data_IF_268457328011
#
_entry.id   IF_268457328011
#
_cell.length_a   1.000
_cell.length_b   1.000
_cell.length_c   1.000
_cell.angle_alpha   90.00
_cell.angle_beta   90.00
_cell.angle_gamma   90.00
#
_symmetry.space_group_name_H-M   'P 1'
#
loop_
_entity.id
_entity.type
_entity.pdbx_description
1 polymer ?
#
# COMPACT_ATOMS: atom_id res chain seq x y z
N UNK A 1 9.11 7.00 -9.98
CA UNK A 1 9.21 5.91 -8.83
C UNK A 1 9.88 6.86 -7.92
N UNK A 2 10.38 6.50 -6.33
CA UNK A 2 10.48 7.34 -5.57
C UNK A 2 11.69 6.03 -4.87
N UNK A 3 12.68 7.10 -3.94
CA UNK A 3 13.49 6.20 -3.60
C UNK A 3 12.68 6.00 -1.95
N UNK A 4 12.49 4.81 -1.25
CA UNK A 4 11.83 4.74 -0.16
C UNK A 4 12.46 5.67 0.67
N UNK A 5 13.72 5.07 0.84
CA UNK A 5 14.47 6.03 2.09
C UNK A 5 14.73 7.10 2.39
N UNK A 6 14.45 8.29 1.41
CA UNK A 6 14.38 9.62 1.39
C UNK A 6 13.07 10.06 1.43
N UNK A 7 12.00 9.26 1.80
CA UNK A 7 10.50 9.51 2.00
C UNK A 7 10.51 9.52 3.70
N UNK A 8 11.44 8.36 4.02
CA UNK A 8 11.88 8.09 5.75
C UNK A 8 12.23 9.51 6.25
N UNK A 9 13.89 9.27 5.08
CA UNK A 9 14.43 10.55 6.31
C UNK A 9 13.85 11.85 5.90
N UNK A 10 13.16 12.13 5.30
CA UNK A 10 12.32 13.60 5.03
C UNK A 10 11.00 13.98 6.17
N UNK A 11 10.46 12.39 6.76
CA UNK A 11 9.19 12.09 7.43
C UNK A 11 10.10 12.39 8.59
N UNK A 12 11.26 11.96 8.96
CA UNK A 12 11.66 12.07 10.28
C UNK A 12 11.93 13.38 10.37
N UNK A 13 12.61 14.01 9.39
CA UNK A 13 12.89 15.46 9.62
C UNK A 13 11.60 16.17 9.79
N UNK A 14 10.74 16.51 9.08
CA UNK A 14 9.34 17.32 9.09
C UNK A 14 8.53 16.87 10.27
N UNK A 15 8.47 15.62 10.68
CA UNK A 15 7.51 15.18 11.62
C UNK A 15 8.19 13.82 12.32
N UNK A 16 8.99 14.29 13.21
CA UNK A 16 9.96 13.06 14.33
C UNK A 16 9.01 12.67 15.15
N UNK A 17 8.17 13.27 16.21
CA UNK A 17 6.92 13.63 16.89
C UNK A 17 6.17 11.92 16.46
N UNK A 18 5.44 12.25 15.07
CA UNK A 18 4.42 11.61 14.63
C UNK A 18 4.69 10.48 14.20
N UNK A 19 6.01 9.97 13.55
CA UNK A 19 7.04 9.09 12.53
C UNK A 19 6.60 8.37 14.10
N UNK A 20 7.31 8.65 15.41
CA UNK A 20 7.74 7.87 16.41
C UNK A 20 6.61 7.04 17.08
N UNK A 21 5.91 8.18 17.21
CA UNK A 21 4.58 7.53 17.65
C UNK A 21 3.60 6.58 16.57
N UNK A 22 3.35 6.63 14.92
CA UNK A 22 3.25 5.68 14.52
C UNK A 22 4.10 4.79 13.99
N UNK A 23 5.20 4.28 14.58
CA UNK A 23 6.42 3.40 14.72
C UNK A 23 6.09 2.38 16.43
N UNK A 24 5.42 3.24 17.23
CA UNK A 24 5.79 2.65 18.68
C UNK A 24 3.98 2.08 18.78
N UNK A 25 3.33 2.28 18.02
CA UNK A 25 1.61 1.74 18.55
C UNK A 25 1.44 1.33 16.83
N UNK A 26 2.01 1.15 15.73
CA UNK A 26 1.97 0.35 14.28
C UNK A 26 0.95 1.06 13.75
N UNK A 27 0.66 0.36 12.64
CA UNK A 27 -0.86 0.93 11.56
C UNK A 27 -1.54 -0.31 11.53
N UNK A 28 -3.06 -0.07 11.18
CA UNK A 28 -4.13 -1.10 10.70
C UNK A 28 -4.45 -0.68 9.72
N UNK A 29 -4.35 -1.17 8.76
CA UNK A 29 -5.36 -1.48 7.07
C UNK A 29 -6.40 -2.41 7.42
N UNK A 30 -7.44 -1.58 6.65
CA UNK A 30 -8.53 -2.29 6.26
C UNK A 30 -8.84 -2.26 4.68
N UNK A 31 -9.37 -3.11 3.96
CA UNK A 31 -9.40 -2.77 2.93
C UNK A 31 -10.31 -3.87 2.76
N UNK A 32 -12.38 -3.17 1.54
CA UNK A 32 -13.38 -4.15 1.67
C UNK A 32 -13.30 -4.52 0.04
N UNK A 33 -13.09 -5.95 -0.34
CA UNK A 33 -13.65 -6.23 -1.38
C UNK A 33 -14.98 -6.91 -1.55
N UNK A 34 -16.03 -6.43 -2.77
CA UNK A 34 -16.82 -7.10 -3.08
C UNK A 34 -17.50 -8.29 -3.17
N UNK A 35 -18.88 -8.48 -3.28
CA UNK A 35 -19.04 -9.59 -3.31
C UNK A 35 -19.13 -10.68 -5.05
N UNK A 36 -18.78 -9.51 -5.83
CA UNK A 36 -18.44 -9.92 -7.13
C UNK A 36 -17.62 -8.73 -7.71
N UNK A 37 -16.92 -9.62 -8.84
CA UNK A 37 -15.81 -8.44 -9.58
C UNK A 37 -16.33 -7.56 -10.78
N UNK A 38 -16.51 -6.01 -10.37
CA UNK A 38 -16.48 -5.35 -11.21
C UNK A 38 -15.42 -4.86 -12.04
N UNK A 39 -15.20 -5.04 -13.20
CA UNK A 39 -13.85 -4.90 -14.26
C UNK A 39 -13.84 -2.96 -14.74
N UNK A 40 -14.72 -2.54 -14.50
CA UNK A 40 -15.57 -1.31 -15.04
C UNK A 40 -14.65 -0.49 -13.85
N UNK A 41 -14.24 -0.98 -12.41
CA UNK A 41 -13.20 -0.29 -11.62
C UNK A 41 -11.81 -0.76 -11.09
N UNK A 42 -10.93 0.36 -11.07
CA UNK A 42 -9.57 -0.09 -10.83
C UNK A 42 -9.31 -1.36 -9.41
N UNK A 43 -10.67 -0.98 -8.11
CA UNK A 43 -10.67 -1.44 -7.10
C UNK A 43 -11.79 -2.20 -7.62
N UNK A 44 -12.39 -2.75 -8.27
CA UNK A 44 -13.50 -3.27 -8.19
C UNK A 44 -13.18 -5.07 -8.00
N UNK A 45 -12.50 -5.43 -7.56
CA UNK A 45 -12.08 -6.65 -7.28
C UNK A 45 -12.85 -7.30 -6.51
N UNK A 46 -13.87 -8.56 -6.48
CA UNK A 46 -14.50 -9.28 -5.74
C UNK A 46 -13.79 -9.85 -5.41
N UNK A 47 -14.19 -10.60 -4.16
CA UNK A 47 -13.21 -11.50 -3.21
C UNK A 47 -12.17 -12.68 -3.82
N UNK A 48 -13.40 -13.47 -4.28
CA UNK A 48 -13.19 -14.86 -4.99
C UNK A 48 -11.78 -14.54 -6.01
N UNK A 49 -11.70 -13.51 -6.59
CA UNK A 49 -10.63 -12.67 -7.19
C UNK A 49 -9.55 -12.66 -6.33
N UNK A 50 -9.56 -11.72 -5.87
CA UNK A 50 -9.00 -11.25 -4.49
C UNK A 50 -7.78 -12.64 -3.67
N UNK A 51 -8.75 -13.43 -3.05
CA UNK A 51 -8.21 -14.68 -2.49
C UNK A 51 -7.85 -16.27 -3.57
N UNK A 52 -7.92 -15.94 -4.80
CA UNK A 52 -8.35 -17.22 -6.06
C UNK A 52 -8.68 -18.19 -5.50
N UNK A 53 -10.46 -18.07 -4.78
CA UNK A 53 -10.95 -19.02 -4.50
C UNK A 53 -12.56 -18.77 -4.54
N UNK A 54 -13.83 -19.97 -4.50
CA UNK A 54 -14.62 -19.22 -4.73
C UNK A 54 -15.43 -20.14 -2.95
N UNK A 55 -14.32 -20.26 -2.39
CA UNK A 55 -14.47 -21.23 -1.00
C UNK A 55 -14.39 -19.99 -0.06
N UNK A 56 -15.05 -19.85 1.38
CA UNK A 56 -15.41 -19.17 2.11
C UNK A 56 -14.36 -19.27 3.23
N UNK A 57 -14.11 -20.86 3.78
CA UNK A 57 -13.05 -21.43 4.53
C UNK A 57 -11.63 -20.99 3.88
N UNK A 58 -11.44 -21.16 2.68
CA UNK A 58 -10.16 -21.59 1.70
C UNK A 58 -10.22 -19.91 1.76
N UNK A 59 -10.69 -19.34 1.96
CA UNK A 59 -10.14 -17.71 1.65
C UNK A 59 -9.92 -17.18 3.20
N UNK A 60 -10.74 -17.32 3.86
CA UNK A 60 -9.86 -17.20 5.91
C UNK A 60 -8.89 -18.08 6.05
N UNK A 61 -8.44 -18.73 5.78
CA UNK A 61 -7.44 -19.97 5.65
C UNK A 61 -6.01 -18.79 4.89
N UNK A 62 -6.27 -18.23 3.75
CA UNK A 62 -5.52 -17.73 2.92
C UNK A 62 -5.02 -16.35 2.96
N UNK A 63 -5.71 -16.05 3.77
CA UNK A 63 -5.98 -14.66 4.71
C UNK A 63 -4.99 -14.67 5.45
N UNK A 64 -5.51 -15.67 6.63
CA UNK A 64 -4.67 -16.09 7.95
C UNK A 64 -3.38 -16.21 7.77
N UNK A 65 -2.99 -17.26 6.80
CA UNK A 65 -1.57 -17.46 6.03
C UNK A 65 -0.77 -16.04 5.71
N UNK A 66 -1.44 -15.21 5.36
CA UNK A 66 -0.12 -14.19 5.71
C UNK A 66 -0.68 -12.79 6.79
N UNK A 67 -1.37 -13.49 7.80
CA UNK A 67 -1.70 -12.49 8.78
C UNK A 67 -2.70 -11.26 8.88
N UNK A 68 -3.82 -11.56 8.20
CA UNK A 68 -4.75 -10.63 7.42
C UNK A 68 -6.21 -11.53 8.45
N UNK A 69 -6.90 -10.59 8.94
CA UNK A 69 -8.06 -11.12 9.29
C UNK A 69 -9.03 -10.47 8.66
N UNK A 70 -10.24 -11.39 8.64
CA UNK A 70 -11.49 -11.27 7.79
C UNK A 70 -13.18 -11.43 8.32
N UNK A 71 -13.61 -10.60 7.92
CA UNK A 71 -14.97 -9.96 8.10
C UNK A 71 -15.71 -10.14 6.68
N UNK A 72 -16.81 -11.28 7.12
CA UNK A 72 -17.91 -11.49 5.83
C UNK A 72 -18.83 -10.17 6.05
N UNK A 73 -19.52 -9.59 4.65
CA UNK A 73 -20.36 -8.57 5.25
C UNK A 73 -21.59 -8.90 4.41
N UNK A 74 -23.01 -8.80 5.31
CA UNK A 74 -24.12 -8.58 4.64
C UNK A 74 -24.51 -8.66 3.20
N UNK A 75 -23.76 -7.94 2.69
CA UNK A 75 -24.18 -8.01 1.26
C UNK A 75 -23.01 -8.96 0.66
N UNK A 76 -22.43 -9.56 1.08
CA UNK A 76 -21.71 -11.28 0.53
C UNK A 76 -19.98 -10.11 0.11
N UNK A 77 -19.90 -9.52 0.67
CA UNK A 77 -18.22 -8.46 0.10
C UNK A 77 -17.85 -9.03 1.50
N UNK A 78 -16.39 -8.94 1.67
CA UNK A 78 -15.13 -8.99 2.89
C UNK A 78 -14.60 -7.71 2.74
N UNK A 79 -14.63 -7.46 4.69
CA UNK A 79 -13.66 -7.08 4.96
C UNK A 79 -12.63 -7.10 5.43
N UNK A 80 -11.44 -6.89 4.49
CA UNK A 80 -9.93 -7.97 5.31
C UNK A 80 -9.19 -7.06 6.79
N UNK A 81 -8.49 -7.18 7.30
CA UNK A 81 -7.69 -6.21 8.47
C UNK A 81 -6.54 -7.07 8.32
N UNK A 82 -5.01 -6.02 8.54
CA UNK A 82 -3.85 -6.14 8.18
C UNK A 82 -3.35 -5.32 9.36
N UNK A 83 -2.91 -6.06 10.42
CA UNK A 83 -2.05 -5.18 11.11
C UNK A 83 -2.30 -5.74 12.66
N UNK A 84 -1.16 -5.30 13.81
CA UNK A 84 -0.16 -4.05 13.70
C UNK A 84 1.11 -4.13 12.62
N UNK A 85 1.63 -3.27 11.74
CA UNK A 85 2.44 -3.14 10.87
C UNK A 85 3.51 -2.28 11.52
N UNK A 86 4.20 -2.01 10.94
CA UNK A 86 5.57 -1.20 11.30
C UNK A 86 5.48 0.05 10.23
N UNK A 87 5.62 1.44 10.69
CA UNK A 87 5.49 2.40 9.52
C UNK A 87 7.05 2.27 8.87
N UNK A 88 8.17 2.15 9.14
CA UNK A 88 9.16 1.53 8.10
C UNK A 88 9.81 0.15 8.28
N UNK A 89 10.68 0.28 7.67
CA UNK A 89 11.48 -1.34 8.00
C UNK A 89 12.71 -1.43 7.15
N UNK A 90 13.26 -1.94 7.70
CA UNK A 90 15.04 -1.99 7.75
C UNK A 90 14.75 -3.52 6.74
N UNK A 91 16.00 -3.53 5.37
CA UNK A 91 15.64 -4.41 5.31
C UNK A 91 17.38 -5.24 4.72
N UNK A 92 17.68 -6.08 5.10
CA UNK A 92 19.24 -6.85 4.60
C UNK A 92 19.75 -6.30 3.70
N UNK A 93 20.90 -5.85 3.10
CA UNK A 93 21.73 -5.38 2.22
C UNK A 93 21.53 -4.11 1.52
N UNK A 94 20.68 -3.72 2.36
CA UNK A 94 20.12 -2.07 1.89
C UNK A 94 21.06 -0.87 2.77
N UNK A 95 22.11 -1.36 3.57
CA UNK A 95 22.84 -0.18 4.13
C UNK A 95 22.31 -0.12 5.81
N UNK A 96 20.98 -0.77 6.11
CA UNK A 96 20.01 -0.63 7.63
C UNK A 96 19.59 1.14 7.27
N UNK A 97 19.66 1.18 6.28
CA UNK A 97 18.39 2.46 5.95
C UNK A 97 17.02 1.77 5.98
N UNK A 98 15.75 2.64 6.55
CA UNK A 98 14.76 2.28 6.97
C UNK A 98 14.37 3.17 5.61
N UNK A 99 13.14 2.22 5.35
CA UNK A 99 11.97 2.36 4.22
C UNK A 99 10.82 2.77 4.34
N UNK A 100 10.26 3.64 3.85
CA UNK A 100 9.16 4.05 3.93
C UNK A 100 7.75 3.04 3.01
N UNK A 101 7.83 1.74 3.93
CA UNK A 101 7.30 0.37 3.17
C UNK A 101 5.91 0.15 3.56
N UNK A 102 5.18 1.16 3.47
CA UNK A 102 3.44 0.84 4.44
C UNK A 102 3.01 1.67 2.97
N UNK A 103 1.18 1.91 3.45
CA UNK A 103 0.61 2.53 2.45
C UNK A 103 -0.29 3.13 2.88
N UNK A 104 0.43 3.78 3.71
CA UNK A 104 -1.04 4.72 4.91
C UNK A 104 -1.28 6.37 3.61
N UNK A 105 -0.29 6.75 2.58
CA UNK A 105 -0.69 8.12 1.55
C UNK A 105 -1.81 7.16 1.12
N UNK A 106 -1.66 5.53 0.25
CA UNK A 106 -2.63 5.45 -0.67
C UNK A 106 -4.13 4.70 -0.28
N UNK A 107 -4.12 4.32 0.83
CA UNK A 107 -5.44 3.71 1.96
C UNK A 107 -6.14 4.92 2.80
N UNK A 108 -5.02 5.84 3.07
CA UNK A 108 -5.66 6.93 4.91
C UNK A 108 -7.23 7.73 3.67
N UNK A 109 -8.30 7.87 4.29
CA UNK A 109 -9.52 8.07 4.21
C UNK A 109 -10.14 7.84 2.68
N UNK A 110 -10.14 6.91 2.74
CA UNK A 110 -10.84 6.12 1.20
C UNK A 110 -11.71 5.57 1.69
N UNK A 111 -12.83 5.59 1.14
CA UNK A 111 -14.02 4.51 1.54
C UNK A 111 -14.07 2.78 1.43
N UNK A 112 -13.43 2.63 0.39
CA UNK A 112 -13.52 1.02 0.45
C UNK A 112 -11.95 0.29 1.17
N UNK A 113 -10.72 1.45 1.85
CA UNK A 113 -9.98 1.24 1.93
C UNK A 113 -9.28 2.01 3.52
N UNK A 114 -8.57 1.43 4.52
CA UNK A 114 -8.46 2.63 5.63
C UNK A 114 -7.13 2.07 5.78
N UNK A 115 -6.09 3.63 6.41
CA UNK A 115 -5.14 2.99 7.44
C UNK A 115 -5.31 3.82 8.53
N UNK A 116 -5.06 3.52 9.76
CA UNK A 116 -5.35 4.50 10.83
C UNK A 116 -4.12 3.96 11.34
N UNK A 117 -4.19 4.37 13.10
CA UNK A 117 -2.90 3.53 13.67
C UNK A 117 -3.46 2.39 14.11
N UNK A 118 -2.80 1.64 14.84
CA UNK A 118 -3.22 0.50 15.54
C UNK A 118 -4.61 -0.38 16.29
N UNK A 119 -4.55 0.95 17.12
CA UNK A 119 -5.52 1.15 18.29
C UNK A 119 -6.95 1.60 17.67
N UNK A 120 -7.03 2.04 16.29
CA UNK A 120 -7.70 2.78 15.52
C UNK A 120 -7.74 4.36 15.62
N UNK A 121 -6.91 4.73 16.21
CA UNK A 121 -7.02 6.29 16.24
C UNK A 121 -6.54 6.96 14.83
N UNK A 122 -7.07 7.50 14.68
CA UNK A 122 -6.96 8.37 13.21
C UNK A 122 -5.63 8.82 12.95
N UNK A 123 -4.69 8.77 11.88
CA UNK A 123 -3.61 9.32 11.59
C UNK A 123 -3.50 10.50 11.14
N UNK A 124 -2.96 11.62 11.88
CA UNK A 124 -3.33 13.41 11.25
C UNK A 124 -3.42 13.42 9.86
N UNK A 125 -4.48 13.75 9.92
CA UNK A 125 -4.09 14.23 8.06
C UNK A 125 -3.32 15.13 7.40
N UNK A 126 -2.82 16.07 8.10
CA UNK A 126 -1.38 17.37 7.51
C UNK A 126 -0.36 15.99 7.47
N UNK A 127 0.06 15.02 8.36
CA UNK A 127 0.84 14.48 8.59
C UNK A 127 0.89 13.65 6.80
N UNK A 128 -0.26 12.94 7.12
CA UNK A 128 -0.61 12.04 5.61
C UNK A 128 -0.19 12.97 4.00
N UNK A 129 -1.33 14.34 4.45
CA UNK A 129 -1.14 14.98 3.47
C UNK A 129 0.55 15.85 2.93
N UNK A 130 1.00 15.98 3.93
CA UNK A 130 2.94 16.02 3.62
C UNK A 130 3.44 14.75 3.25
N UNK A 131 3.10 13.97 4.09
CA UNK A 131 3.78 12.50 3.00
C UNK A 131 3.47 12.83 1.47
N UNK A 132 2.44 12.46 1.24
CA UNK A 132 2.30 12.63 -0.17
C UNK A 132 2.99 13.64 -0.95
N UNK A 133 2.97 15.08 -0.63
CA UNK A 133 3.82 16.48 -1.20
C UNK A 133 5.14 15.72 -1.51
N UNK A 134 6.14 14.49 -0.45
CA UNK A 134 7.37 14.86 -0.02
C UNK A 134 7.57 13.58 -1.51
N UNK A 135 6.58 12.50 -1.53
CA UNK A 135 6.77 11.14 -2.17
C UNK A 135 6.58 11.73 -3.61
N UNK A 136 6.00 13.02 -4.15
CA UNK A 136 5.69 13.64 -5.20
C UNK A 136 7.07 14.54 -5.43
N UNK A 137 7.78 15.28 -4.70
CA UNK A 137 8.93 15.85 -4.15
C UNK A 137 10.09 15.17 -4.77
N UNK A 138 10.53 13.71 -4.36
CA UNK A 138 11.09 12.97 -4.25
C UNK A 138 10.70 11.81 -5.76
N UNK A 139 10.07 12.06 -6.62
CA UNK A 139 9.48 11.25 -7.54
C UNK A 139 10.65 11.61 -8.58
N UNK A 140 11.03 10.86 -9.09
CA UNK A 140 12.00 10.72 -10.15
C UNK A 140 10.97 9.83 -11.35
N UNK A 141 10.46 10.70 -12.25
CA UNK A 141 9.86 10.90 -13.66
C UNK A 141 10.31 10.68 -14.54
N UNK A 142 10.81 9.56 -15.85
CA UNK A 142 10.90 9.84 -17.13
C UNK A 142 9.95 9.19 -17.90
N UNK A 143 10.21 9.41 -19.60
CA UNK A 143 9.28 9.11 -20.11
C UNK A 143 9.46 8.07 -20.68
N UNK A 144 8.15 7.20 -21.14
CA UNK A 144 8.50 5.67 -21.23
C UNK A 144 9.03 5.58 -23.40
N UNK A 145 9.86 4.79 -23.60
CA UNK A 145 10.00 5.11 -24.78
C UNK A 145 10.11 3.42 -25.29
N UNK A 146 9.47 2.99 -26.46
CA UNK A 146 9.23 1.49 -26.57
C UNK A 146 10.56 0.64 -26.62
N UNK A 147 10.40 -0.15 -26.03
CA UNK A 147 11.84 -1.01 -25.68
C UNK A 147 12.52 -0.93 -24.99
N UNK A 148 11.89 -0.27 -23.82
CA UNK A 148 12.59 0.32 -22.27
C UNK A 148 12.15 -1.05 -21.77
N UNK A 149 13.27 -1.31 -20.61
CA UNK A 149 12.87 -1.83 -19.65
C UNK A 149 13.64 -1.52 -18.29
N UNK A 150 12.64 -1.25 -17.30
CA UNK A 150 13.02 -1.05 -16.12
C UNK A 150 13.17 -2.01 -14.98
N UNK A 151 13.84 -2.64 -14.92
CA UNK A 151 14.42 -2.94 -13.04
C UNK A 151 14.30 -2.10 -11.91
N UNK A 152 13.13 -2.63 -11.03
CA UNK A 152 12.76 -1.77 -9.60
C UNK A 152 12.92 -3.15 -8.37
N UNK A 153 13.69 -2.53 -7.68
CA UNK A 153 14.24 -3.11 -6.36
C UNK A 153 12.84 -2.78 -5.31
N UNK A 154 11.76 -3.46 -5.30
CA UNK A 154 10.76 -3.73 -4.89
C UNK A 154 10.65 -3.27 -3.31
N UNK A 155 11.71 -3.47 -2.52
CA UNK A 155 11.94 -3.50 -0.89
C UNK A 155 12.51 -2.06 -0.88
N UNK A 156 13.15 -1.05 -1.94
CA UNK A 156 13.99 0.25 -1.72
C UNK A 156 13.36 1.34 -2.28
N UNK A 157 11.82 0.95 -3.80
CA UNK A 157 11.38 2.15 -4.31
C UNK A 157 9.80 2.16 -4.19
N UNK A 158 8.83 3.37 -4.46
CA UNK A 158 8.16 3.74 -4.41
C UNK A 158 7.84 3.54 -6.21
N UNK A 159 6.19 3.10 -6.45
CA UNK A 159 5.89 3.60 -8.00
C UNK A 159 4.63 3.75 -7.58
N UNK A 160 4.27 4.49 -8.80
CA UNK A 160 2.95 5.03 -9.02
C UNK A 160 2.86 5.33 -10.74
N UNK A 161 1.79 6.02 -11.06
CA UNK A 161 1.46 5.55 -12.57
C UNK A 161 0.87 7.55 -12.63
N UNK A 162 1.72 7.90 -13.51
CA UNK A 162 1.04 9.07 -13.97
C UNK A 162 -0.58 9.03 -15.06
N UNK A 163 -1.53 9.85 -14.64
CA UNK A 163 -2.64 9.76 -16.38
C UNK A 163 -2.02 10.02 -17.62
N UNK A 164 -2.88 8.96 -18.38
CA UNK A 164 -2.17 8.93 -19.46
C UNK A 164 -3.07 8.87 -20.51
N UNK A 165 -3.28 9.25 -22.31
CA UNK A 165 -4.02 8.90 -22.73
C UNK A 165 -3.77 7.36 -23.83
N UNK A 166 -4.76 6.63 -23.95
CA UNK A 166 -4.05 5.44 -24.98
C UNK A 166 -4.28 6.21 -26.35
N UNK A 167 -3.15 4.94 -26.94
CA UNK A 167 -2.70 3.40 -26.53
C UNK A 167 -1.38 3.68 -25.36
N UNK A 168 -2.13 2.96 -24.43
CA UNK A 168 -0.70 2.80 -23.50
C UNK A 168 -0.58 1.30 -23.26
N UNK A 169 0.54 0.77 -23.34
CA UNK A 169 0.91 -0.84 -23.36
C UNK A 169 2.18 -0.74 -22.13
N UNK A 170 2.45 -1.46 -20.90
CA UNK A 170 3.00 -1.79 -19.93
C UNK A 170 3.25 -3.22 -19.73
N UNK A 171 3.67 -3.79 -19.97
CA UNK A 171 4.16 -5.13 -19.28
C UNK A 171 4.93 -5.00 -18.29
N UNK A 172 4.77 -6.22 -17.24
CA UNK A 172 5.23 -6.58 -15.33
C UNK A 172 5.38 -7.98 -15.55
N UNK A 173 7.09 -8.23 -14.80
CA UNK A 173 6.85 -9.24 -14.55
C UNK A 173 7.68 -9.16 -12.93
N UNK A 174 7.47 -9.56 -12.31
CA UNK A 174 7.88 -10.03 -10.53
C UNK A 174 8.13 -11.34 -10.31
N UNK A 175 9.17 -10.96 -9.55
CA UNK A 175 10.46 -12.02 -9.28
C UNK A 175 9.82 -12.19 -7.85
N UNK A 176 10.18 -13.25 -7.27
CA UNK A 176 9.98 -14.21 -5.84
C UNK A 176 11.14 -14.13 -4.93
#
# INVERSE_FOLDING_TARGET
>A
MVPSFRVTERMLEEFPEAVEEMEKEGLKYTLTAFSKTDRSSMRGRGWEDAFGTSDHEEAERRAKAVGMDMEWLPDGGVKTILGPRSLTKVFDGRKGRRMWFNMVVGMHGKELSSATMADGTEIPEEVVKRCGEIIEEESIQFKWEKGDVLFLDNLALLHARRPSLPPRKVLVAICN
#
